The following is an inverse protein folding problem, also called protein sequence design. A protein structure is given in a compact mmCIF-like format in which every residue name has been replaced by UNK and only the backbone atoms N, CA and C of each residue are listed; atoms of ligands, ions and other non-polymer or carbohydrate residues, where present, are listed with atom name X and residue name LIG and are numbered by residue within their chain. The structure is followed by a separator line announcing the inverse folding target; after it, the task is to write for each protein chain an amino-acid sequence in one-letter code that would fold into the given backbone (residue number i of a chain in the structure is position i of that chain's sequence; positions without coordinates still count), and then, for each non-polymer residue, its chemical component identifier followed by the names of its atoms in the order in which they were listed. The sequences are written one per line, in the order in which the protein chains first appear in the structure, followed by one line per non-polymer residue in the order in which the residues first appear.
data_IF_251562560398
#
_entry.id   IF_251562560398
#
_cell.length_a   1.000
_cell.length_b   1.000
_cell.length_c   1.000
_cell.angle_alpha   90.00
_cell.angle_beta   90.00
_cell.angle_gamma   90.00
#
_symmetry.space_group_name_H-M   'P 1'
#
loop_
_entity.id
_entity.type
_entity.pdbx_description
1 polymer ?
#
# COMPACT_ATOMS: atom_id res chain seq x y z
N UNK A 1 -2.41 11.68 12.86
CA UNK A 1 -1.88 10.38 11.86
C UNK A 1 -2.90 9.07 11.04
N UNK A 2 -2.88 9.33 9.63
CA UNK A 2 -3.50 8.36 9.01
C UNK A 2 -2.99 6.90 8.36
N UNK A 3 -4.29 6.14 8.19
CA UNK A 3 -3.78 4.94 7.96
C UNK A 3 -4.35 4.80 5.96
N UNK A 4 -3.72 4.74 5.18
CA UNK A 4 -4.81 4.66 3.93
C UNK A 4 -3.77 3.07 3.38
N UNK A 5 -5.44 2.23 3.39
CA UNK A 5 -6.01 1.03 2.74
C UNK A 5 -5.61 0.99 1.46
N UNK A 6 -4.99 -0.25 0.26
CA UNK A 6 -5.49 -0.44 -1.08
C UNK A 6 -6.04 -1.64 -1.27
N UNK A 7 -7.16 -2.29 -0.86
CA UNK A 7 -7.36 -3.45 -1.41
C UNK A 7 -7.42 -4.09 -2.68
N UNK A 8 -6.61 -4.90 -3.09
CA UNK A 8 -6.43 -5.59 -4.25
C UNK A 8 -6.91 -6.72 -4.58
N UNK A 9 -7.52 -7.12 -5.67
CA UNK A 9 -8.10 -8.10 -5.63
C UNK A 9 -7.14 -9.03 -6.93
N UNK A 10 -6.59 -9.83 -6.06
CA UNK A 10 -5.42 -10.91 -6.97
C UNK A 10 -5.77 -11.87 -7.48
N UNK A 11 -5.95 -12.29 -8.58
CA UNK A 11 -6.68 -13.10 -9.25
C UNK A 11 -5.67 -14.54 -8.45
N UNK A 12 -6.85 -15.60 -8.89
CA UNK A 12 -6.33 -16.69 -8.31
C UNK A 12 -5.17 -17.41 -8.70
N UNK A 13 -4.42 -17.83 -8.18
CA UNK A 13 -3.02 -18.35 -9.18
C UNK A 13 -1.86 -17.33 -9.60
N UNK A 14 -2.20 -16.05 -9.12
CA UNK A 14 -1.68 -14.98 -9.37
C UNK A 14 -0.50 -14.63 -8.63
N UNK A 15 -0.84 -14.86 -7.00
CA UNK A 15 -0.54 -14.44 -5.39
C UNK A 15 1.08 -14.37 -5.81
N UNK A 16 1.80 -15.22 -6.07
CA UNK A 16 3.22 -14.75 -6.32
C UNK A 16 3.43 -14.04 -7.25
N UNK A 17 3.58 -13.63 -8.40
CA UNK A 17 3.14 -13.10 -9.45
C UNK A 17 3.27 -11.64 -8.72
N UNK A 18 2.08 -11.41 -7.90
CA UNK A 18 1.71 -10.12 -7.08
C UNK A 18 2.51 -10.39 -6.36
N UNK A 19 3.51 -11.01 -5.04
CA UNK A 19 4.33 -10.65 -4.20
C UNK A 19 5.39 -10.33 -4.53
N UNK A 20 5.88 -11.23 -5.63
CA UNK A 20 7.13 -10.74 -6.48
C UNK A 20 7.48 -9.18 -6.68
N UNK A 21 6.37 -9.14 -7.59
CA UNK A 21 6.19 -7.29 -7.89
C UNK A 21 6.44 -6.53 -6.39
N UNK A 22 6.11 -6.98 -5.29
CA UNK A 22 6.40 -6.05 -3.89
C UNK A 22 7.71 -6.16 -3.13
N UNK A 23 8.51 -7.01 -3.52
CA UNK A 23 9.69 -7.56 -3.58
C UNK A 23 10.55 -6.66 -4.39
N UNK A 24 10.59 -6.47 -5.42
CA UNK A 24 11.16 -5.64 -6.42
C UNK A 24 10.73 -4.32 -6.49
N UNK A 25 10.11 -3.60 -5.30
CA UNK A 25 9.50 -2.42 -5.81
C UNK A 25 10.43 -1.21 -5.49
N UNK A 26 10.48 0.10 -6.35
CA UNK A 26 11.40 1.08 -5.90
C UNK A 26 10.80 1.69 -4.71
N UNK A 27 11.78 1.43 -3.64
CA UNK A 27 11.92 2.09 -2.07
C UNK A 27 12.07 3.30 -2.37
N UNK A 28 11.37 3.88 -2.99
CA UNK A 28 10.77 5.65 -2.98
C UNK A 28 10.19 6.09 -2.02
N UNK A 29 9.00 5.62 -1.37
CA UNK A 29 8.18 5.99 -0.37
C UNK A 29 8.38 6.22 0.59
N UNK A 30 9.72 5.54 1.41
CA UNK A 30 10.46 5.58 2.32
C UNK A 30 11.10 6.62 3.04
N UNK A 31 11.22 7.64 2.08
CA UNK A 31 12.23 8.71 1.65
C UNK A 31 11.56 9.99 2.12
N UNK A 32 9.78 9.97 1.74
CA UNK A 32 8.97 10.86 2.21
C UNK A 32 8.63 11.55 3.26
N UNK A 33 8.76 13.07 3.54
CA UNK A 33 8.23 13.71 4.64
C UNK A 33 6.94 13.08 4.99
N UNK A 34 6.73 12.92 6.30
CA UNK A 34 5.95 12.51 7.28
C UNK A 34 5.35 11.44 6.71
N UNK A 35 5.66 10.19 6.04
CA UNK A 35 5.62 8.84 6.09
C UNK A 35 6.85 7.72 7.33
N UNK A 36 5.74 7.22 7.35
CA UNK A 36 5.47 6.26 8.76
C UNK A 36 6.14 4.56 8.71
N UNK A 37 5.48 3.88 7.79
CA UNK A 37 5.25 2.86 7.37
C UNK A 37 4.63 2.25 6.70
N UNK A 38 4.99 1.07 5.40
CA UNK A 38 4.37 0.48 4.57
C UNK A 38 4.10 -1.59 4.73
N UNK A 39 3.18 -1.42 4.69
CA UNK A 39 2.74 -3.04 5.32
C UNK A 39 2.15 -4.12 3.80
N UNK A 40 2.56 -5.03 3.67
CA UNK A 40 1.57 -5.83 3.30
C UNK A 40 1.00 -6.66 3.37
N UNK A 41 -0.31 -6.86 3.22
CA UNK A 41 -0.99 -7.82 3.82
C UNK A 41 -1.48 -9.30 3.39
N UNK A 42 -0.96 -10.25 3.39
CA UNK A 42 -1.69 -11.92 2.72
C UNK A 42 -2.90 -11.81 3.15
N UNK A 43 -4.05 -12.33 2.45
CA UNK A 43 -4.84 -12.93 3.07
C UNK A 43 -4.70 -13.96 3.83
N UNK A 44 -5.76 -13.94 4.83
CA UNK A 44 -5.69 -15.36 5.95
C UNK A 44 -7.00 -15.29 5.91
N UNK A 45 -8.03 -14.78 6.16
CA UNK A 45 -9.48 -15.04 6.29
C UNK A 45 -9.63 -13.43 5.51
N UNK A 46 -9.71 -13.30 4.18
CA UNK A 46 -10.16 -12.52 3.41
C UNK A 46 -9.95 -12.42 2.06
N UNK A 47 -10.74 -12.27 1.10
CA UNK A 47 -10.50 -11.96 -0.37
C UNK A 47 -8.88 -10.92 -0.65
N UNK A 48 -8.44 -10.52 -0.39
CA UNK A 48 -7.93 -8.96 -0.75
C UNK A 48 -6.40 -8.89 -0.37
N UNK A 49 -5.42 -8.81 -0.78
CA UNK A 49 -4.24 -8.18 -0.79
C UNK A 49 -4.54 -6.83 -0.32
N UNK A 50 -3.83 -6.40 0.53
CA UNK A 50 -3.75 -5.08 0.86
C UNK A 50 -2.56 -4.34 0.96
N UNK A 51 -2.51 -3.29 0.65
CA UNK A 51 -1.04 -2.17 0.20
C UNK A 51 -1.41 -1.08 1.73
N UNK A 52 -0.94 -1.07 2.88
CA UNK A 52 -1.25 -0.19 4.09
C UNK A 52 0.12 0.29 4.08
N UNK A 53 -0.44 1.87 4.28
CA UNK A 53 0.34 2.96 4.48
C UNK A 53 -0.02 3.82 5.57
N UNK A 54 1.09 3.98 6.67
CA UNK A 54 0.79 5.12 7.63
C UNK A 54 1.29 6.25 7.67
N UNK A 55 0.89 7.16 7.63
CA UNK A 55 1.27 8.32 7.55
C UNK A 55 1.13 9.37 8.71
N UNK A 56 2.29 10.78 8.53
CA UNK A 56 1.55 11.70 9.80
C UNK A 56 0.55 12.07 9.43
N UNK A 57 0.02 12.75 8.29
CA UNK A 57 -1.00 13.37 8.37
C UNK A 57 -1.88 13.31 6.68
N UNK A 58 -2.49 13.93 6.43
CA UNK A 58 -3.22 13.55 4.97
C UNK A 58 -2.30 14.23 4.10
N UNK A 59 -2.37 15.34 4.65
CA UNK A 59 -1.01 16.43 3.86
C UNK A 59 0.40 15.55 3.18
N UNK A 60 1.28 15.23 4.13
CA UNK A 60 1.77 14.31 3.77
C UNK A 60 1.54 13.19 2.52
N UNK A 61 0.52 12.25 2.52
CA UNK A 61 0.70 11.46 1.53
C UNK A 61 -0.09 11.94 0.62
N UNK A 62 -0.68 13.17 0.91
CA UNK A 62 -1.13 13.86 -0.64
C UNK A 62 0.37 14.42 -1.25
N UNK A 63 0.76 14.96 -0.70
CA UNK A 63 2.23 15.37 -1.36
C UNK A 63 3.20 13.93 -2.34
N UNK A 64 3.34 12.91 -1.23
CA UNK A 64 3.61 11.81 -1.82
C UNK A 64 2.48 11.72 -3.52
N UNK A 65 0.98 11.50 -3.35
CA UNK A 65 0.82 10.80 -4.20
C UNK A 65 0.88 11.91 -5.60
N UNK A 66 1.47 13.28 -5.30
CA UNK A 66 1.86 13.95 -5.94
C UNK A 66 3.32 14.55 -6.42
N UNK A 67 4.05 13.43 -6.20
CA UNK A 67 5.37 13.67 -6.45
C UNK A 67 5.94 13.01 -7.44
N UNK A 68 7.13 13.52 -8.00
CA UNK A 68 7.54 12.41 -9.17
C UNK A 68 8.14 11.33 -8.95
N UNK A 69 8.78 11.22 -7.19
CA UNK A 69 9.13 9.65 -7.11
C UNK A 69 7.43 9.24 -6.53
N UNK A 70 6.35 9.44 -6.56
CA UNK A 70 5.22 8.28 -6.82
C UNK A 70 4.96 7.90 -8.24
N UNK A 71 5.25 8.74 -9.60
CA UNK A 71 4.88 8.60 -10.52
C UNK A 71 6.11 7.34 -11.32
N UNK A 72 6.94 7.61 -10.46
CA UNK A 72 9.06 6.87 -10.71
C UNK A 72 8.44 5.54 -10.09
N UNK A 73 7.57 5.14 -8.62
CA UNK A 73 7.29 4.19 -8.13
C UNK A 73 6.19 3.17 -8.78
N UNK A 74 5.24 3.77 -9.69
CA UNK A 74 4.06 3.37 -10.18
C UNK A 74 4.67 3.42 -12.03
N UNK A 75 5.45 3.27 -11.87
CA UNK A 75 5.87 3.26 -13.67
C UNK A 75 5.76 2.02 -14.29
N UNK A 76 5.92 1.11 -13.67
CA UNK A 76 5.93 -0.45 -14.11
C UNK A 76 4.84 -1.14 -13.42
N UNK A 77 3.50 -0.91 -13.65
CA UNK A 77 2.21 -1.70 -13.67
C UNK A 77 2.11 -2.69 -13.28
N UNK A 78 1.85 -3.82 -12.61
CA UNK A 78 1.54 -5.04 -12.86
C UNK A 78 0.73 -4.92 -14.07
N UNK A 79 0.86 -6.03 -14.57
CA UNK A 79 -0.02 -6.83 -15.96
C UNK A 79 -1.32 -7.20 -15.01
N UNK A 80 -2.67 -6.39 -15.96
CA UNK A 80 -4.04 -6.36 -15.63
C UNK A 80 -4.28 -7.73 -15.25
N UNK A 81 -3.37 -9.05 -15.63
CA UNK A 81 -3.88 -10.40 -15.91
C UNK A 81 -4.08 -10.53 -14.39
N UNK A 82 -2.77 -9.95 -13.38
CA UNK A 82 -2.72 -10.66 -11.98
C UNK A 82 -4.01 -9.84 -10.97
N UNK A 83 -5.01 -9.19 -11.44
CA UNK A 83 -6.36 -8.66 -10.71
C UNK A 83 -7.14 -9.10 -11.67
N UNK A 84 -8.06 -9.35 -10.19
CA UNK A 84 -9.66 -10.03 -10.88
C UNK A 84 -10.58 -9.29 -10.84
N UNK A 85 -10.55 -7.63 -10.17
CA UNK A 85 -11.46 -6.86 -10.40
C UNK A 85 -10.40 -5.59 -9.45
N UNK A 86 -11.35 -4.21 -9.82
CA UNK A 86 -10.73 -3.35 -8.81
C UNK A 86 -10.49 -3.07 -8.26
N UNK A 87 -9.11 -2.43 -7.38
CA UNK A 87 -9.11 -1.74 -6.46
C UNK A 87 -9.52 -1.56 -5.56
N UNK A 88 -9.66 -1.00 -4.22
CA UNK A 88 -10.75 -0.66 -3.02
C UNK A 88 -9.87 0.61 -2.86
N UNK A 89 -9.82 1.60 -2.51
CA UNK A 89 -8.89 2.90 -1.73
C UNK A 89 -9.66 3.35 -0.64
N UNK A 90 -8.96 3.07 0.42
CA UNK A 90 -9.50 3.62 2.22
C UNK A 90 -8.59 4.46 2.32
N UNK A 91 -8.79 6.16 3.27
CA UNK A 91 -8.16 6.54 4.31
C UNK A 91 -9.16 6.47 5.65
N UNK A 92 -8.37 6.46 7.19
CA UNK A 92 -8.89 6.62 7.83
C UNK A 92 -8.03 7.41 8.68
N UNK A 93 -8.54 7.70 10.00
CA UNK A 93 -7.86 8.66 10.91
C UNK A 93 -7.43 7.58 12.16
N UNK A 94 -6.41 7.32 12.71
CA UNK A 94 -6.14 6.81 13.86
C UNK A 94 -6.34 7.59 14.62
N UNK A 95 -7.89 7.07 15.34
CA UNK A 95 -7.99 7.66 16.44
C UNK A 95 -7.99 7.00 17.87
N UNK A 96 -7.10 5.95 17.66
CA UNK A 96 -6.31 5.38 19.27
C UNK A 96 -5.57 4.37 18.47
N UNK A 97 -4.57 4.25 19.78
CA UNK A 97 -2.73 3.78 19.34
C UNK A 97 -2.54 3.07 20.72
N UNK A 98 -2.46 1.30 20.37
CA UNK A 98 -2.19 0.65 21.43
C UNK A 98 -0.97 -0.05 21.21
N UNK A 99 0.11 -0.09 22.59
CA UNK A 99 1.32 -0.96 21.85
C UNK A 99 1.59 -1.79 22.94
N UNK A 100 1.49 -3.33 22.84
CA UNK A 100 1.97 -4.06 23.67
C UNK A 100 3.09 -3.38 24.40
N UNK A 101 3.36 -3.76 26.00
CA UNK A 101 4.85 -3.38 27.04
C UNK A 101 5.37 -4.44 26.82
N UNK A 102 6.77 -3.26 26.92
CA UNK A 102 7.80 -4.13 26.46
C UNK A 102 8.54 -4.63 28.17
#
# INVERSE_FOLDING_TARGET
MIVVSNRLQVAKGREKDFEERFEGRARLVENMPGFIRLEILRPIKSDYYTVLTHWEDEASFRAWTESSEFKEAHRNRPAAEIFSGPNVFEMHEIIQHAEKKS
#
